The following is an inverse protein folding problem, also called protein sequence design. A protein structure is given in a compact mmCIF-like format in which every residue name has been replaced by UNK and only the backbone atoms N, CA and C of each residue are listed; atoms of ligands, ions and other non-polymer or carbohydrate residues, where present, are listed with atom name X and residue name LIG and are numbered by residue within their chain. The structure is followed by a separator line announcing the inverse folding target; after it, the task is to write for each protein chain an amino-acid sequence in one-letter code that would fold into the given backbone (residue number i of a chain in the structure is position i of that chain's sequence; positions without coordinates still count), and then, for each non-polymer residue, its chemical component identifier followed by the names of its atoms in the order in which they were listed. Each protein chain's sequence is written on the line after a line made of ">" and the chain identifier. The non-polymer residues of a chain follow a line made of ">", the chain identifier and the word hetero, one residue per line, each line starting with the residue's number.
data_IF_671636213518
#
_entry.id   IF_671636213518
#
_cell.length_a   1.000
_cell.length_b   1.000
_cell.length_c   1.000
_cell.angle_alpha   90.00
_cell.angle_beta   90.00
_cell.angle_gamma   90.00
#
_symmetry.space_group_name_H-M   'P 1'
#
loop_
_entity.id
_entity.type
_entity.pdbx_description
1 polymer ?
#
# COMPACT_ATOMS: atom_id res chain seq x y z
N UNK A 1 -11.39 -105.62 4.58
CA UNK A 1 -11.08 -105.15 6.36
C UNK A 1 -10.21 -104.11 6.87
N UNK A 2 -10.46 -103.07 7.44
CA UNK A 2 -10.41 -102.78 8.69
C UNK A 2 -8.81 -101.77 8.80
N UNK A 3 -9.03 -100.51 8.46
CA UNK A 3 -8.37 -99.52 9.84
C UNK A 3 -6.75 -99.17 10.43
N UNK A 4 -6.57 -98.60 9.79
CA UNK A 4 -5.67 -97.44 10.94
C UNK A 4 -4.85 -98.30 11.39
N UNK A 5 -3.40 -96.33 11.37
CA UNK A 5 -2.70 -96.04 12.52
C UNK A 5 -1.40 -96.40 12.85
N UNK A 6 -0.20 -95.77 13.07
CA UNK A 6 -0.11 -94.30 13.13
C UNK A 6 1.63 -93.83 12.90
N UNK A 7 1.69 -92.60 12.43
CA UNK A 7 2.77 -91.86 12.61
C UNK A 7 4.02 -92.48 12.82
N UNK A 8 5.24 -91.66 11.66
CA UNK A 8 6.09 -90.77 12.24
C UNK A 8 7.67 -90.90 11.17
N UNK A 9 7.52 -89.56 10.41
CA UNK A 9 9.06 -89.16 9.93
C UNK A 9 8.96 -87.73 9.81
N UNK A 10 10.19 -86.86 10.58
CA UNK A 10 10.01 -85.36 10.32
C UNK A 10 10.60 -84.69 8.90
N UNK A 11 10.85 -83.18 9.38
CA UNK A 11 10.98 -82.20 8.64
C UNK A 11 12.79 -82.25 8.92
N UNK A 12 13.53 -81.64 8.09
CA UNK A 12 13.92 -80.83 6.92
C UNK A 12 14.71 -81.24 5.83
N UNK A 13 14.63 -80.04 4.85
CA UNK A 13 14.30 -78.85 4.22
C UNK A 13 14.29 -78.74 2.87
N UNK A 14 14.00 -77.40 2.04
CA UNK A 14 14.17 -76.32 2.44
C UNK A 14 14.14 -74.86 1.35
N UNK A 15 14.58 -73.78 1.58
CA UNK A 15 14.34 -72.98 0.72
C UNK A 15 12.84 -71.44 0.79
N UNK A 16 13.43 -70.89 1.14
CA UNK A 16 12.68 -69.30 0.74
C UNK A 16 13.10 -68.41 1.42
N UNK A 17 14.38 -67.41 0.83
CA UNK A 17 14.52 -66.31 1.81
C UNK A 17 15.27 -65.30 0.83
N UNK A 18 14.38 -64.98 -0.63
CA UNK A 18 14.76 -64.13 -1.64
C UNK A 18 14.13 -63.07 -1.81
N UNK A 19 12.67 -63.21 -1.23
CA UNK A 19 11.37 -62.55 -1.48
C UNK A 19 11.54 -60.84 -0.71
N UNK A 20 12.16 -61.39 0.33
CA UNK A 20 12.02 -60.22 1.68
C UNK A 20 13.28 -58.76 1.61
N UNK A 21 13.85 -59.25 1.03
CA UNK A 21 14.55 -57.57 0.57
C UNK A 21 14.44 -56.72 -0.75
N UNK A 22 13.33 -56.97 -1.66
CA UNK A 22 12.98 -56.00 -2.85
C UNK A 22 12.15 -55.59 -2.35
N UNK A 23 11.50 -55.40 -1.82
CA UNK A 23 9.90 -54.50 -1.12
C UNK A 23 11.16 -53.20 -0.30
N UNK A 24 11.94 -53.48 0.67
CA UNK A 24 12.88 -52.16 1.27
C UNK A 24 13.85 -51.56 0.07
N UNK A 25 13.88 -52.21 -0.89
CA UNK A 25 15.46 -51.56 -2.03
C UNK A 25 14.50 -50.75 -2.71
N UNK A 26 13.30 -51.44 -3.43
CA UNK A 26 12.05 -50.40 -4.20
C UNK A 26 11.74 -49.08 -3.53
N UNK A 27 11.42 -48.99 -2.00
CA UNK A 27 10.88 -47.65 -1.40
C UNK A 27 12.28 -47.35 -1.40
N UNK A 28 13.23 -47.56 -0.85
CA UNK A 28 14.64 -46.63 -1.02
C UNK A 28 14.88 -46.22 -2.57
N UNK A 29 14.96 -46.82 -3.72
CA UNK A 29 15.04 -46.25 -5.10
C UNK A 29 13.87 -45.23 -5.29
N UNK A 30 12.52 -45.70 -4.88
CA UNK A 30 11.43 -44.32 -4.93
C UNK A 30 11.57 -43.49 -3.95
N UNK A 31 12.29 -43.44 -3.30
CA UNK A 31 12.93 -42.23 -2.55
C UNK A 31 13.34 -41.74 -2.77
N UNK A 32 14.97 -42.45 -3.26
CA UNK A 32 16.00 -41.76 -4.41
C UNK A 32 15.54 -40.79 -5.16
N UNK A 33 14.46 -41.34 -5.99
CA UNK A 33 13.92 -40.75 -7.42
C UNK A 33 13.18 -39.70 -7.09
N UNK A 34 12.40 -39.53 -5.76
CA UNK A 34 11.78 -38.41 -5.29
C UNK A 34 12.86 -37.57 -4.42
N UNK A 35 13.69 -37.50 -3.96
CA UNK A 35 14.94 -36.75 -3.60
C UNK A 35 15.89 -35.95 -5.02
N UNK A 36 16.52 -37.16 -5.81
CA UNK A 36 17.32 -36.97 -6.34
C UNK A 36 16.35 -36.61 -8.74
N UNK A 37 15.00 -36.85 -8.24
CA UNK A 37 14.53 -36.27 -9.42
C UNK A 37 15.07 -34.43 -9.11
N UNK A 38 15.42 -33.86 -10.34
CA UNK A 38 15.29 -32.30 -10.16
C UNK A 38 14.22 -31.71 -10.13
N UNK A 39 14.35 -30.70 -8.62
CA UNK A 39 13.01 -30.27 -8.59
C UNK A 39 12.65 -29.91 -9.61
N UNK A 40 11.43 -29.48 -10.57
CA UNK A 40 10.58 -28.72 -11.71
C UNK A 40 11.32 -27.34 -10.99
N UNK A 41 12.25 -26.63 -11.05
CA UNK A 41 12.10 -25.27 -11.18
C UNK A 41 11.34 -24.98 -12.34
N UNK A 42 10.01 -25.14 -12.22
CA UNK A 42 9.05 -24.88 -12.80
C UNK A 42 9.25 -23.23 -12.86
N UNK A 43 9.15 -22.19 -13.56
CA UNK A 43 9.69 -21.24 -13.91
C UNK A 43 8.14 -20.21 -13.99
N UNK A 44 7.18 -20.77 -13.32
CA UNK A 44 6.19 -20.08 -12.96
C UNK A 44 6.53 -18.47 -12.01
N UNK A 45 6.89 -17.83 -12.95
CA UNK A 45 7.48 -16.51 -12.22
C UNK A 45 5.49 -16.30 -11.98
N UNK A 46 5.19 -15.79 -10.63
CA UNK A 46 3.54 -15.81 -10.39
C UNK A 46 3.41 -14.35 -10.69
N UNK A 47 3.24 -14.18 -12.12
CA UNK A 47 2.83 -12.72 -12.71
C UNK A 47 1.69 -13.07 -12.73
N UNK A 48 0.99 -11.93 -11.91
CA UNK A 48 -0.29 -11.65 -11.61
C UNK A 48 -0.95 -9.89 -12.26
N UNK A 49 -1.84 -10.02 -13.20
CA UNK A 49 -2.49 -8.70 -13.86
C UNK A 49 -3.18 -8.44 -12.40
N UNK A 50 -3.34 -7.32 -12.02
CA UNK A 50 -4.22 -6.59 -11.30
C UNK A 50 -4.23 -5.72 -11.99
N UNK A 51 -6.00 -4.97 -11.88
CA UNK A 51 -6.38 -4.17 -12.12
C UNK A 51 -7.50 -3.34 -11.36
N UNK A 52 -7.39 -2.14 -11.22
CA UNK A 52 -8.09 -1.01 -10.67
C UNK A 52 -8.81 0.21 -11.37
N UNK A 53 -10.17 0.24 -11.34
CA UNK A 53 -10.95 0.74 -12.23
C UNK A 53 -12.22 1.72 -10.85
N UNK A 54 -12.64 2.95 -11.22
CA UNK A 54 -13.29 3.96 -10.65
C UNK A 54 -14.47 3.25 -11.57
N UNK A 55 -15.97 3.31 -11.30
CA UNK A 55 -17.41 2.87 -11.90
C UNK A 55 -17.76 4.29 -12.49
N UNK A 56 -17.68 4.94 -13.68
CA UNK A 56 -17.82 5.66 -14.28
C UNK A 56 -16.71 6.50 -14.69
N UNK A 57 -15.53 6.34 -14.74
CA UNK A 57 -14.73 6.99 -15.11
C UNK A 57 -14.14 6.52 -15.90
N UNK A 58 -13.28 6.64 -16.96
CA UNK A 58 -12.94 6.36 -17.66
C UNK A 58 -11.65 5.76 -17.96
N UNK A 59 -10.95 5.52 -16.61
CA UNK A 59 -9.90 5.14 -16.42
C UNK A 59 -9.36 3.76 -15.89
N UNK A 60 -8.51 3.50 -15.85
CA UNK A 60 -8.19 1.61 -15.82
C UNK A 60 -6.30 1.66 -14.96
N UNK A 61 -6.13 1.73 -13.81
CA UNK A 61 -5.11 1.24 -13.29
C UNK A 61 -4.60 -0.59 -13.47
N UNK A 62 -3.26 -0.79 -14.40
CA UNK A 62 -3.34 -1.98 -14.64
C UNK A 62 -1.94 -1.92 -13.78
N UNK A 63 -1.94 -3.30 -12.88
CA UNK A 63 -0.41 -3.30 -12.72
C UNK A 63 0.03 -4.76 -12.89
N UNK A 64 1.37 -5.06 -12.98
CA UNK A 64 2.19 -6.19 -13.06
C UNK A 64 2.14 -6.60 -11.85
N UNK A 65 2.44 -7.82 -11.50
CA UNK A 65 2.73 -7.85 -10.05
C UNK A 65 3.38 -9.51 -10.27
N UNK A 66 4.90 -9.54 -9.64
CA UNK A 66 5.47 -10.90 -9.51
C UNK A 66 5.98 -10.83 -7.86
N UNK A 67 5.12 -12.12 -7.27
CA UNK A 67 5.04 -12.20 -5.92
C UNK A 67 4.60 -11.25 -5.11
N UNK A 68 3.27 -10.56 -5.71
CA UNK A 68 3.41 -9.92 -4.67
C UNK A 68 3.63 -8.11 -5.36
N UNK A 69 4.66 -7.97 -5.66
CA UNK A 69 5.84 -6.44 -5.92
C UNK A 69 5.50 -6.45 -7.22
N UNK A 70 5.35 -5.16 -7.56
CA UNK A 70 5.05 -4.35 -9.10
C UNK A 70 6.26 -4.13 -9.72
N UNK A 71 6.48 -5.12 -11.00
CA UNK A 71 7.70 -5.05 -12.35
C UNK A 71 7.17 -3.83 -12.42
N UNK A 72 5.80 -3.53 -13.24
CA UNK A 72 5.70 -2.62 -14.31
C UNK A 72 3.63 -2.43 -13.80
N UNK A 73 2.90 -0.92 -13.84
CA UNK A 73 2.13 -0.50 -13.56
C UNK A 73 1.73 0.65 -14.81
N UNK A 74 0.88 0.57 -15.49
CA UNK A 74 -0.14 1.64 -16.45
C UNK A 74 -1.05 2.26 -16.13
N UNK A 75 -1.00 3.46 -16.15
CA UNK A 75 -2.66 4.06 -16.42
C UNK A 75 -3.30 4.03 -17.77
N UNK A 76 -4.29 3.47 -18.21
CA UNK A 76 -4.88 4.17 -19.39
C UNK A 76 -6.17 4.72 -19.03
N UNK A 77 -6.27 6.02 -20.22
CA UNK A 77 -6.92 6.93 -20.35
C UNK A 77 -7.47 6.78 -21.41
N UNK A 78 -8.34 7.99 -22.29
CA UNK A 78 -8.75 7.97 -23.61
C UNK A 78 -7.71 9.10 -24.39
N UNK A 79 -6.70 9.72 -23.28
CA UNK A 79 -5.38 10.11 -24.28
C UNK A 79 -4.52 9.39 -24.01
N UNK A 80 -4.85 7.85 -24.00
CA UNK A 80 -3.77 6.73 -24.49
C UNK A 80 -3.51 6.22 -22.73
N UNK A 81 -2.53 5.36 -22.90
CA UNK A 81 -1.60 4.71 -21.84
C UNK A 81 -0.36 5.78 -21.34
N UNK A 82 -0.09 5.12 -20.40
CA UNK A 82 0.85 5.93 -19.67
C UNK A 82 1.85 4.84 -18.39
N UNK A 83 2.84 4.64 -18.83
CA UNK A 83 3.84 4.18 -17.54
C UNK A 83 3.96 4.38 -16.53
N UNK A 84 4.35 4.03 -15.25
CA UNK A 84 4.34 4.85 -13.95
C UNK A 84 5.05 4.12 -12.81
N UNK A 85 6.43 4.13 -13.81
CA UNK A 85 7.72 3.87 -13.25
C UNK A 85 7.80 3.95 -11.55
N UNK A 86 7.73 4.80 -11.05
CA UNK A 86 7.20 5.36 -9.86
C UNK A 86 6.74 4.02 -8.51
N UNK A 87 5.81 3.16 -9.14
CA UNK A 87 5.58 2.05 -8.67
C UNK A 87 6.19 0.99 -8.80
N UNK A 88 7.02 0.54 -9.24
CA UNK A 88 7.90 -0.47 -10.28
C UNK A 88 8.50 -0.28 -8.32
N UNK A 89 8.70 -2.20 -7.70
CA UNK A 89 9.73 -2.65 -6.79
C UNK A 89 8.64 -2.62 -5.35
N UNK A 90 7.33 -1.76 -5.60
CA UNK A 90 6.32 -1.59 -4.57
C UNK A 90 5.04 -2.39 -4.84
N UNK A 91 4.70 -2.66 -3.19
CA UNK A 91 3.03 -3.48 -3.58
C UNK A 91 2.24 -2.62 -3.05
N UNK A 92 1.31 -3.07 -3.54
CA UNK A 92 -0.24 -2.68 -3.03
C UNK A 92 -0.58 -2.24 -2.16
N UNK A 93 -1.04 -1.64 -1.06
CA UNK A 93 -1.59 -1.97 0.09
C UNK A 93 -3.04 -1.19 0.19
N UNK A 94 -3.61 -0.21 0.02
CA UNK A 94 -4.87 0.50 -0.04
C UNK A 94 -5.68 1.32 -1.42
N UNK A 95 -6.90 1.30 -1.45
CA UNK A 95 -7.46 2.23 -2.60
C UNK A 95 -8.78 3.17 -2.08
N UNK A 96 -8.84 4.10 -2.25
CA UNK A 96 -9.72 5.06 -2.10
C UNK A 96 -9.97 6.04 -2.46
N UNK A 97 -11.52 5.90 -3.29
CA UNK A 97 -12.19 6.74 -3.95
C UNK A 97 -13.06 7.84 -3.64
N UNK A 98 -12.97 9.21 -3.61
CA UNK A 98 -13.92 10.41 -3.43
C UNK A 98 -14.27 11.17 -3.92
N UNK A 99 -15.34 11.08 -4.25
CA UNK A 99 -16.26 12.12 -5.29
C UNK A 99 -16.78 13.56 -4.85
N UNK A 100 -16.51 14.41 -5.44
CA UNK A 100 -16.91 16.12 -5.18
C UNK A 100 -17.65 16.03 -6.51
N UNK A 101 -18.08 17.89 -6.75
CA UNK A 101 -17.99 19.01 -7.96
C UNK A 101 -17.00 19.93 -7.62
N UNK A 102 -16.39 19.83 -8.79
CA UNK A 102 -15.33 20.88 -8.67
C UNK A 102 -15.58 22.14 -9.83
N UNK A 103 -15.40 21.39 -11.15
CA UNK A 103 -15.62 22.17 -12.57
C UNK A 103 -17.23 22.93 -12.37
N UNK A 104 -17.97 22.81 -11.68
CA UNK A 104 -19.37 23.53 -12.21
C UNK A 104 -20.42 22.57 -12.95
N UNK A 105 -19.86 21.39 -13.50
CA UNK A 105 -21.19 20.61 -14.32
C UNK A 105 -21.87 20.00 -13.06
N UNK A 106 -22.65 19.06 -13.60
CA UNK A 106 -23.65 18.18 -12.55
C UNK A 106 -23.42 17.02 -12.50
N UNK A 107 -22.06 16.75 -12.77
CA UNK A 107 -21.34 14.90 -12.61
C UNK A 107 -20.71 15.35 -11.12
N UNK A 108 -20.12 14.34 -11.59
CA UNK A 108 -19.14 14.33 -10.04
C UNK A 108 -17.74 13.86 -10.15
N UNK A 109 -17.03 15.09 -9.80
CA UNK A 109 -15.68 15.17 -10.70
C UNK A 109 -14.59 13.80 -9.22
N UNK A 110 -13.43 13.39 -9.79
CA UNK A 110 -12.84 11.94 -8.99
C UNK A 110 -11.48 12.81 -8.28
N UNK A 111 -11.58 12.26 -7.13
CA UNK A 111 -10.10 12.46 -6.27
C UNK A 111 -9.68 10.45 -5.72
N UNK A 112 -9.08 10.06 -6.98
CA UNK A 112 -8.96 8.72 -6.78
C UNK A 112 -7.17 8.57 -5.86
N UNK A 113 -7.14 7.75 -4.70
CA UNK A 113 -5.69 7.64 -3.84
C UNK A 113 -5.70 6.27 -4.02
N UNK A 114 -4.35 5.89 -4.58
CA UNK A 114 -4.02 4.35 -4.04
C UNK A 114 -2.12 4.33 -3.45
N UNK A 115 -2.53 3.82 -2.39
CA UNK A 115 -1.22 3.57 -1.58
C UNK A 115 -0.37 2.36 -1.93
N UNK A 116 1.16 2.61 -1.77
CA UNK A 116 2.04 1.23 -2.49
C UNK A 116 2.97 1.69 -1.88
N UNK A 117 3.48 0.61 -1.04
CA UNK A 117 4.78 0.35 -0.46
C UNK A 117 5.99 -0.74 -0.45
N UNK A 118 7.08 -0.65 -0.07
CA UNK A 118 8.17 -1.62 -0.39
C UNK A 118 8.30 -2.20 1.30
N UNK A 119 9.06 -3.56 1.24
CA UNK A 119 9.41 -3.88 2.36
C UNK A 119 10.10 -3.40 3.44
N UNK A 120 10.76 -2.18 3.05
CA UNK A 120 11.39 -1.20 3.83
C UNK A 120 10.67 -0.15 4.64
N UNK A 121 9.28 -0.19 4.45
CA UNK A 121 8.54 0.52 4.70
C UNK A 121 8.68 2.16 4.54
N UNK A 122 9.34 2.06 3.14
CA UNK A 122 9.25 3.26 1.94
C UNK A 122 8.12 2.73 1.38
N UNK A 123 7.13 3.68 0.29
CA UNK A 123 6.32 3.78 0.02
C UNK A 123 6.16 5.15 -1.15
N UNK A 124 4.69 5.16 -1.68
CA UNK A 124 4.34 6.07 -2.25
C UNK A 124 2.83 6.56 -2.27
N UNK A 125 2.12 7.52 -2.04
CA UNK A 125 0.87 7.57 -2.28
C UNK A 125 0.68 7.72 -4.19
N UNK A 126 -0.13 7.39 -4.76
CA UNK A 126 -0.55 7.99 -6.29
C UNK A 126 -2.08 8.55 -5.78
N UNK A 127 -2.29 10.16 -6.38
CA UNK A 127 -3.33 10.40 -6.24
C UNK A 127 -3.90 10.65 -7.89
N UNK A 128 -5.10 10.77 -8.46
CA UNK A 128 -5.36 10.38 -9.95
C UNK A 128 -6.52 11.37 -9.47
N UNK A 129 -6.38 12.75 -9.94
CA UNK A 129 -7.33 13.71 -10.01
C UNK A 129 -8.28 13.04 -11.20
N UNK A 130 -9.67 13.39 -11.44
CA UNK A 130 -10.53 13.73 -12.98
C UNK A 130 -11.58 14.77 -13.18
N UNK A 131 -11.02 15.92 -13.55
CA UNK A 131 -12.60 16.71 -13.97
C UNK A 131 -13.13 16.14 -14.97
N UNK A 132 -14.93 16.23 -14.80
CA UNK A 132 -15.77 16.07 -15.93
C UNK A 132 -16.44 16.67 -17.00
N UNK A 133 -16.17 18.40 -16.70
CA UNK A 133 -16.71 19.45 -18.18
C UNK A 133 -15.74 19.44 -19.09
N UNK A 134 -14.51 19.34 -18.86
CA UNK A 134 -13.26 19.72 -19.43
C UNK A 134 -12.39 18.42 -19.05
N UNK A 135 -12.14 17.13 -19.75
CA UNK A 135 -11.66 16.22 -19.22
C UNK A 135 -10.20 15.96 -18.89
N UNK A 136 -9.88 15.88 -17.89
CA UNK A 136 -8.10 16.51 -17.67
C UNK A 136 -7.68 15.12 -16.80
N UNK A 137 -6.72 14.54 -16.31
CA UNK A 137 -6.71 13.73 -15.49
C UNK A 137 -5.57 14.04 -15.01
N UNK A 138 -5.23 14.37 -13.77
CA UNK A 138 -4.06 15.06 -13.14
C UNK A 138 -3.26 13.77 -12.10
N UNK A 139 -2.43 13.33 -12.62
CA UNK A 139 -1.88 12.76 -12.13
C UNK A 139 -0.39 12.94 -11.06
N UNK A 140 -0.82 12.97 -9.89
CA UNK A 140 0.42 13.35 -8.71
C UNK A 140 0.62 12.47 -7.79
N UNK A 141 1.76 12.59 -7.25
CA UNK A 141 2.83 11.33 -6.06
C UNK A 141 3.21 12.23 -4.98
N UNK A 142 2.73 11.56 -3.74
CA UNK A 142 3.81 12.06 -2.56
C UNK A 142 4.28 10.47 -2.07
N UNK A 143 5.64 10.82 -1.21
CA UNK A 143 6.21 10.09 -0.76
C UNK A 143 5.28 9.22 0.68
N UNK A 144 5.27 7.57 1.05
CA UNK A 144 4.23 7.13 2.03
C UNK A 144 5.34 6.73 2.74
N UNK A 145 5.12 7.00 3.85
CA UNK A 145 5.57 6.05 4.90
C UNK A 145 4.66 6.00 6.57
N UNK A 146 4.99 4.89 7.28
CA UNK A 146 3.92 4.42 8.34
C UNK A 146 4.77 5.55 9.55
N UNK A 147 3.73 6.83 10.04
CA UNK A 147 3.94 7.38 11.45
C UNK A 147 3.69 7.12 12.41
N UNK A 148 3.50 8.23 13.27
CA UNK A 148 2.41 7.69 14.69
C UNK A 148 1.50 7.48 14.56
N UNK A 149 0.80 8.68 13.82
CA UNK A 149 -0.47 8.81 13.34
C UNK A 149 -1.55 7.42 13.23
N UNK A 150 -1.15 6.33 12.33
CA UNK A 150 -1.55 5.12 12.14
C UNK A 150 -1.44 4.40 13.41
N UNK A 151 -0.77 4.13 14.33
CA UNK A 151 -1.01 3.44 15.55
C UNK A 151 -2.01 3.76 16.11
N UNK A 152 -2.73 5.48 15.80
CA UNK A 152 -4.18 6.04 16.57
C UNK A 152 -5.26 4.97 15.95
N UNK A 153 -5.85 4.42 17.62
CA UNK A 153 -7.44 3.72 17.04
C UNK A 153 -8.44 5.17 17.02
N UNK A 154 -8.22 6.67 16.90
CA UNK A 154 -8.85 7.28 16.61
C UNK A 154 -9.06 7.23 15.46
N UNK A 155 -10.75 7.54 14.62
CA UNK A 155 -11.01 8.10 14.16
C UNK A 155 -11.12 9.52 13.54
N UNK A 156 -10.05 10.22 12.36
CA UNK A 156 -10.77 11.32 12.75
C UNK A 156 -12.12 11.43 11.08
N UNK A 157 -13.47 12.24 11.17
CA UNK A 157 -14.41 12.79 10.50
C UNK A 157 -13.69 13.44 9.64
N UNK A 158 -14.18 12.92 8.31
CA UNK A 158 -13.27 13.98 6.94
C UNK A 158 -14.93 14.39 6.34
N UNK A 159 -15.19 15.64 5.92
CA UNK A 159 -15.88 16.08 5.16
C UNK A 159 -15.96 15.39 3.62
N UNK A 160 -17.39 15.21 3.10
CA UNK A 160 -17.17 14.65 1.60
C UNK A 160 -16.17 15.67 1.02
N UNK A 161 -15.70 14.52 0.01
CA UNK A 161 -15.14 15.74 -1.16
C UNK A 161 -13.39 15.67 -0.40
N UNK A 162 -12.83 15.31 0.78
CA UNK A 162 -12.10 15.47 0.91
C UNK A 162 -11.50 14.52 1.56
N UNK A 163 -9.65 14.34 1.51
CA UNK A 163 -9.09 12.88 1.60
C UNK A 163 -8.36 13.69 2.80
N UNK A 164 -7.44 12.43 3.48
CA UNK A 164 -6.18 12.78 4.58
C UNK A 164 -5.17 12.18 3.44
N UNK A 165 -3.81 12.98 3.54
CA UNK A 165 -2.35 12.47 3.52
C UNK A 165 -1.72 12.92 4.60
N UNK A 166 -1.30 11.64 5.26
CA UNK A 166 -0.24 11.95 6.58
C UNK A 166 1.12 11.48 5.43
N UNK A 167 1.74 12.55 6.03
CA UNK A 167 3.31 13.05 5.25
C UNK A 167 3.85 11.97 6.20
N UNK A 168 5.75 11.36 5.65
CA UNK A 168 6.58 10.21 6.26
C UNK A 168 7.24 11.25 7.95
N UNK A 169 7.23 12.88 7.30
CA UNK A 169 7.54 13.80 8.39
C UNK A 169 6.93 14.80 8.68
N UNK A 170 6.99 15.51 9.83
CA UNK A 170 6.89 16.13 9.83
C UNK A 170 7.51 18.15 9.34
N UNK A 171 7.06 19.39 9.09
CA UNK A 171 8.09 20.13 8.56
C UNK A 171 8.97 20.48 8.85
N UNK A 172 10.18 20.64 8.14
CA UNK A 172 11.36 20.88 8.30
C UNK A 172 11.23 22.65 9.22
N UNK A 173 11.89 22.57 10.43
CA UNK A 173 11.11 24.00 11.17
C UNK A 173 12.71 24.24 11.47
N UNK A 174 12.91 25.93 10.29
CA UNK A 174 14.25 26.29 10.97
C UNK A 174 15.00 26.39 12.05
N UNK A 175 14.34 25.93 13.32
CA UNK A 175 14.80 25.82 14.49
C UNK A 175 14.98 24.50 15.20
N UNK A 176 14.85 23.54 14.24
CA UNK A 176 15.51 22.29 14.64
C UNK A 176 16.24 21.54 13.61
N UNK A 177 17.12 20.70 14.01
CA UNK A 177 18.61 20.05 13.97
C UNK A 177 18.17 19.15 12.85
N UNK A 178 17.16 18.72 12.98
CA UNK A 178 16.74 17.66 11.97
C UNK A 178 14.86 17.56 11.90
N UNK A 179 14.66 16.58 10.80
CA UNK A 179 13.05 16.33 10.60
C UNK A 179 12.65 15.03 11.26
N UNK A 180 11.65 15.37 11.84
CA UNK A 180 11.25 13.93 12.67
C UNK A 180 10.04 13.12 11.56
N UNK A 181 10.33 12.23 11.62
CA UNK A 181 9.38 11.22 11.18
C UNK A 181 8.85 9.39 11.13
N UNK A 182 8.74 8.58 10.33
CA UNK A 182 8.37 7.33 11.15
C UNK A 182 7.50 7.34 12.28
N UNK A 183 7.91 5.83 12.42
CA UNK A 183 6.68 5.03 13.27
C UNK A 183 6.63 5.61 14.85
N UNK A 184 7.96 6.20 15.30
CA UNK A 184 8.33 6.81 16.37
C UNK A 184 7.72 8.00 16.68
N UNK A 185 7.16 8.99 15.44
CA UNK A 185 7.02 10.62 15.32
C UNK A 185 5.79 10.96 14.53
N UNK A 186 4.76 12.05 15.20
CA UNK A 186 3.73 12.29 14.50
C UNK A 186 4.57 13.15 13.81
N UNK A 187 3.71 12.96 12.45
CA UNK A 187 4.26 14.17 11.13
C UNK A 187 2.70 14.87 11.02
N UNK A 188 3.30 15.56 9.57
CA UNK A 188 2.32 16.82 9.23
C UNK A 188 1.04 15.55 8.50
N UNK A 189 0.06 16.50 8.59
CA UNK A 189 -1.34 15.89 8.00
C UNK A 189 -2.06 16.63 7.19
N UNK A 190 -2.16 16.32 5.83
CA UNK A 190 -2.19 17.43 4.57
C UNK A 190 -3.74 17.29 4.37
N UNK A 191 -4.89 17.86 4.16
CA UNK A 191 -6.20 17.45 3.65
C UNK A 191 -5.48 18.16 2.10
N UNK A 192 -6.56 17.05 1.25
CA UNK A 192 -6.01 16.84 0.11
C UNK A 192 -7.65 17.16 -0.71
N UNK A 193 -7.95 17.71 -1.45
CA UNK A 193 -9.14 17.95 -1.90
C UNK A 193 -9.08 18.03 -3.86
N UNK A 194 -9.49 17.44 -4.54
CA UNK A 194 -10.04 17.56 -5.95
C UNK A 194 -10.37 18.95 -6.27
N UNK A 195 -9.69 19.96 -7.10
CA UNK A 195 -9.77 21.52 -7.43
C UNK A 195 -9.82 21.78 -8.80
N UNK A 196 -10.49 22.30 -10.19
CA UNK A 196 -10.08 22.47 -10.99
C UNK A 196 -8.31 22.30 -11.60
N UNK A 197 -8.04 22.56 -11.12
CA UNK A 197 -6.00 22.31 -11.40
C UNK A 197 -5.68 21.12 -11.00
N UNK A 198 -7.03 19.90 -10.33
CA UNK A 198 -6.14 18.91 -10.06
C UNK A 198 -6.25 18.29 -8.38
N UNK A 199 -5.83 17.55 -7.65
CA UNK A 199 -5.29 17.37 -6.68
C UNK A 199 -4.66 18.01 -5.98
N UNK A 200 -5.22 18.89 -4.94
CA UNK A 200 -4.65 20.46 -3.92
C UNK A 200 -5.07 20.17 -2.82
N UNK A 201 -3.58 20.48 -1.91
CA UNK A 201 -3.76 20.81 -0.68
C UNK A 201 -4.42 21.97 -0.53
N UNK A 202 -5.87 21.40 0.16
CA UNK A 202 -6.73 22.54 0.77
C UNK A 202 -7.24 22.76 2.48
N UNK A 203 -7.22 23.43 2.91
CA UNK A 203 -7.15 23.14 4.48
C UNK A 203 -8.50 23.22 5.25
N UNK A 204 -8.96 22.04 5.81
CA UNK A 204 -10.15 21.84 6.74
C UNK A 204 -10.52 22.09 8.01
N UNK A 205 -11.03 22.93 8.32
CA UNK A 205 -11.13 23.65 9.64
C UNK A 205 -11.27 22.61 10.83
N UNK A 206 -12.49 21.94 10.75
CA UNK A 206 -13.02 20.76 11.41
C UNK A 206 -12.02 19.38 11.44
N UNK A 207 -11.46 19.26 10.65
CA UNK A 207 -9.98 18.01 10.63
C UNK A 207 -9.06 18.55 11.04
N UNK A 208 -9.46 19.93 11.28
CA UNK A 208 -7.75 20.52 12.32
C UNK A 208 -8.08 20.76 13.18
N UNK A 209 -9.00 21.09 13.75
CA UNK A 209 -9.85 21.14 15.48
C UNK A 209 -9.34 19.84 15.88
N UNK A 210 -10.21 18.80 14.99
CA UNK A 210 -9.63 17.01 15.80
C UNK A 210 -8.26 16.84 15.94
N UNK A 211 -7.30 16.89 14.72
CA UNK A 211 -5.94 16.88 14.78
C UNK A 211 -5.24 17.59 16.16
N UNK A 212 -5.66 18.97 16.34
CA UNK A 212 -5.24 19.59 17.30
C UNK A 212 -5.37 18.84 18.71
N UNK A 213 -6.41 18.40 18.54
CA UNK A 213 -6.76 17.64 20.16
C UNK A 213 -5.87 16.53 20.28
N UNK A 214 -5.98 15.32 18.86
CA UNK A 214 -4.95 13.70 19.37
C UNK A 214 -3.92 14.33 19.07
N UNK A 215 -3.11 15.21 18.39
CA UNK A 215 -1.62 15.65 19.00
C UNK A 215 -1.21 16.06 20.31
N UNK A 216 -2.04 16.84 20.92
CA UNK A 216 -1.99 17.38 21.81
C UNK A 216 -2.28 16.63 23.39
N UNK A 217 -3.10 15.47 22.95
CA UNK A 217 -3.34 14.43 24.33
C UNK A 217 -1.76 13.50 23.71
N UNK A 218 -1.10 13.28 22.31
CA UNK A 218 -0.08 12.62 21.44
C UNK A 218 1.54 13.25 22.47
N UNK A 219 1.29 14.26 22.31
CA UNK A 219 2.67 15.39 22.79
C UNK A 219 2.60 14.82 24.52
N UNK A 220 2.28 14.64 25.21
CA UNK A 220 1.86 14.61 26.80
C UNK A 220 3.14 13.65 27.03
N UNK A 221 3.00 11.90 26.22
CA UNK A 221 4.22 11.35 26.04
C UNK A 221 5.26 11.30 25.81
N UNK A 222 5.89 12.74 25.02
CA UNK A 222 6.75 13.10 24.04
C UNK A 222 8.06 13.64 25.65
N UNK A 223 9.20 12.43 25.71
CA UNK A 223 10.02 13.16 26.67
C UNK A 223 11.24 13.93 25.59
N UNK A 224 11.52 13.57 24.53
CA UNK A 224 12.59 14.48 23.22
C UNK A 224 12.48 15.82 23.48
N UNK A 225 12.90 16.99 23.87
CA UNK A 225 12.54 18.17 24.04
C UNK A 225 12.42 18.92 22.36
N UNK A 226 13.53 18.10 21.57
CA UNK A 226 13.46 18.66 20.25
C UNK A 226 12.53 18.45 19.64
N UNK A 227 11.82 17.21 19.57
CA UNK A 227 10.68 16.31 18.98
C UNK A 227 9.41 16.87 19.63
N UNK A 228 9.41 17.50 20.67
CA UNK A 228 8.40 18.19 21.18
C UNK A 228 8.07 19.59 20.98
N UNK A 229 9.26 20.21 20.78
CA UNK A 229 9.06 21.50 19.73
C UNK A 229 8.73 21.49 19.01
N UNK A 230 8.88 20.42 18.28
CA UNK A 230 8.46 20.34 16.44
C UNK A 230 7.18 20.09 16.39
N UNK A 231 6.48 19.32 17.56
CA UNK A 231 4.93 18.94 18.13
C UNK A 231 4.25 20.29 18.30
N UNK A 232 4.68 21.35 19.29
CA UNK A 232 4.34 22.38 19.52
C UNK A 232 4.03 23.39 18.54
N UNK A 233 4.88 23.54 17.38
CA UNK A 233 5.17 23.88 16.11
C UNK A 233 4.04 23.55 15.04
N UNK A 234 3.41 22.14 14.83
CA UNK A 234 2.80 21.09 14.43
C UNK A 234 1.35 21.81 14.57
N UNK A 235 1.72 21.93 16.46
CA UNK A 235 0.18 21.94 17.16
C UNK A 235 -0.58 23.38 16.76
N UNK A 236 0.61 24.52 16.65
CA UNK A 236 0.24 25.80 16.57
C UNK A 236 -0.30 25.93 15.02
N UNK A 237 0.15 25.22 13.85
CA UNK A 237 -0.10 25.28 12.56
C UNK A 237 -1.57 24.65 12.85
N UNK A 238 -1.86 23.93 13.38
CA UNK A 238 -2.91 22.69 13.85
C UNK A 238 -4.04 23.92 13.85
N UNK A 239 -3.82 24.44 14.90
CA UNK A 239 -4.82 25.22 15.62
C UNK A 239 -5.43 26.27 14.87
N UNK A 240 -3.92 26.89 14.13
CA UNK A 240 -4.50 27.93 12.80
C UNK A 240 -5.09 27.62 11.38
N UNK A 241 -5.09 26.22 11.19
CA UNK A 241 -5.68 26.02 10.15
C UNK A 241 -7.63 25.62 10.79
N UNK A 242 -7.15 25.35 11.93
CA UNK A 242 -8.77 24.97 12.44
C UNK A 242 -9.32 26.40 12.81
N UNK A 243 -8.94 27.40 12.83
CA UNK A 243 -9.38 28.84 12.90
C UNK A 243 -9.61 29.41 11.53
N UNK A 244 -9.40 28.80 10.29
CA UNK A 244 -9.47 28.81 9.23
C UNK A 244 -8.45 29.80 8.84
N UNK A 245 -7.72 29.99 8.89
CA UNK A 245 -6.35 31.19 8.73
C UNK A 245 -5.32 29.97 7.54
N UNK A 246 -4.68 31.05 6.50
CA UNK A 246 -4.15 30.36 5.70
C UNK A 246 -3.06 29.71 6.13
N UNK A 247 -2.21 28.51 5.33
CA UNK A 247 -1.40 28.19 5.78
C UNK A 247 -0.07 28.79 6.49
N UNK A 248 1.15 28.39 6.98
CA UNK A 248 1.93 28.82 6.89
C UNK A 248 3.06 28.53 5.89
N UNK A 249 4.30 29.43 5.44
CA UNK A 249 5.32 29.10 4.39
C UNK A 249 6.15 27.86 4.54
N UNK A 250 6.00 27.15 6.02
CA UNK A 250 6.99 26.23 5.91
C UNK A 250 6.48 24.72 6.19
N UNK A 251 4.60 25.16 6.16
CA UNK A 251 3.62 23.82 6.00
C UNK A 251 3.62 23.63 4.03
N UNK A 252 3.83 24.47 3.49
CA UNK A 252 3.60 24.52 2.17
C UNK A 252 4.83 24.10 1.38
N UNK A 253 5.92 24.81 1.94
CA UNK A 253 7.16 24.61 1.03
C UNK A 253 7.65 23.11 1.50
N UNK A 254 7.23 22.29 2.37
CA UNK A 254 7.05 20.88 2.91
C UNK A 254 5.96 20.02 2.20
N UNK A 255 5.33 21.18 1.62
CA UNK A 255 4.16 20.16 1.34
C UNK A 255 4.87 19.04 -0.14
N UNK A 256 4.95 17.58 -0.31
CA UNK A 256 5.84 16.80 -0.85
C UNK A 256 5.40 15.85 -1.73
N UNK A 257 3.99 16.88 -2.16
CA UNK A 257 2.89 16.44 -3.35
C UNK A 257 3.64 16.83 -4.58
N UNK A 258 4.11 15.93 -5.59
CA UNK A 258 4.74 16.24 -7.26
C UNK A 258 3.87 15.82 -8.07
N UNK A 259 3.71 16.93 -8.81
CA UNK A 259 2.62 16.47 -9.85
C UNK A 259 3.70 15.32 -11.34
N UNK A 260 2.86 14.48 -11.64
CA UNK A 260 4.02 13.63 -12.34
C UNK A 260 3.12 13.82 -13.82
N UNK A 261 1.96 14.18 -14.38
CA UNK A 261 1.63 14.56 -15.73
C UNK A 261 0.14 15.12 -15.69
N UNK A 262 -0.07 15.68 -16.67
CA UNK A 262 -2.02 15.99 -16.72
C UNK A 262 -2.05 15.36 -18.08
N UNK A 263 -3.02 14.51 -18.73
CA UNK A 263 -3.27 14.00 -19.45
C UNK A 263 -4.82 14.87 -19.92
N UNK A 264 -4.71 15.08 -21.24
CA UNK A 264 -6.35 15.38 -21.64
C UNK A 264 -6.55 14.87 -22.96
N UNK A 265 -8.62 14.96 -23.20
CA UNK A 265 -9.05 14.81 -24.41
C UNK A 265 -9.96 15.54 -24.75
N UNK A 266 -10.50 15.19 -26.14
CA UNK A 266 -11.82 16.12 -26.10
C UNK A 266 -12.59 14.86 -26.33
N UNK A 267 -13.76 15.45 -25.65
CA UNK A 267 -15.32 14.92 -25.66
C UNK A 267 -16.05 14.39 -27.25
#
# INVERSE_FOLDING_TARGET
>A
MDNENIKNIPAFAGGKKLGMLFLPLMLAAAAFILIAAPAEEGSDKNVSLRTFEVPGFPMILVLEQEAGTINSAWLRTPAGARGLERLEGLSFISENAILSKVDQDSKDDLLWNLSFMNFEGSGTHLWIGMTTQSPHVFVTSAPFQYTRWHALPAKIEVPKGTSIYIAPAAPFYKLLEKQYGGTESYSFIYTIMMTPEGPAFVPVPSVYGQLSVLLRAGMHGETSPNKRMAYVKMLTEFNRLAEGKAPQADTLLNFPMEKIETLSWKK
#
